data_IF_416277662127
#
_entry.id   IF_416277662127
#
_cell.length_a   1.000
_cell.length_b   1.000
_cell.length_c   1.000
_cell.angle_alpha   90.00
_cell.angle_beta   90.00
_cell.angle_gamma   90.00
#
_symmetry.space_group_name_H-M   'P 1'
#
loop_
_entity.id
_entity.type
_entity.pdbx_description
1 polymer ?
#
# COMPACT_ATOMS: atom_id res chain seq x y z
N UNK A 1 -13.25 -22.43 8.50
CA UNK A 1 -11.99 -24.07 7.47
C UNK A 1 -12.77 -23.50 6.04
N UNK A 2 -12.11 -23.57 5.35
CA UNK A 2 -12.53 -22.97 4.00
C UNK A 2 -12.46 -24.56 2.88
N UNK A 3 -14.19 -24.07 2.17
CA UNK A 3 -14.74 -25.53 1.80
C UNK A 3 -13.34 -26.15 0.06
N UNK A 4 -12.90 -27.37 0.41
CA UNK A 4 -11.97 -27.90 -0.91
C UNK A 4 -12.86 -27.45 -2.00
N UNK A 5 -14.49 -27.68 -1.87
CA UNK A 5 -15.61 -27.48 -2.66
C UNK A 5 -15.73 -26.41 -3.68
N UNK A 6 -15.05 -25.24 -3.01
CA UNK A 6 -15.24 -24.05 -4.00
C UNK A 6 -14.09 -23.75 -4.61
N UNK A 7 -13.20 -24.53 -4.35
CA UNK A 7 -12.01 -24.45 -5.22
C UNK A 7 -11.84 -25.26 -6.43
N UNK A 8 -12.79 -26.15 -6.35
CA UNK A 8 -12.74 -27.22 -7.20
C UNK A 8 -14.01 -26.57 -8.38
N UNK A 9 -15.15 -25.73 -7.69
CA UNK A 9 -15.85 -25.33 -8.67
C UNK A 9 -15.21 -23.76 -9.19
N UNK A 10 -13.63 -23.28 -8.86
CA UNK A 10 -13.06 -22.43 -9.85
C UNK A 10 -12.41 -22.78 -10.45
N UNK A 11 -11.87 -24.29 -10.64
CA UNK A 11 -11.28 -24.89 -11.41
C UNK A 11 -12.34 -25.31 -13.07
N UNK A 12 -13.49 -25.63 -12.32
CA UNK A 12 -14.63 -26.03 -13.32
C UNK A 12 -15.30 -25.08 -14.51
N UNK A 13 -15.30 -23.54 -13.78
CA UNK A 13 -15.25 -22.65 -14.48
C UNK A 13 -14.84 -22.03 -16.04
N UNK A 14 -13.41 -22.43 -15.97
CA UNK A 14 -12.75 -21.88 -16.69
C UNK A 14 -12.58 -22.88 -17.87
N UNK A 15 -12.71 -24.05 -18.15
CA UNK A 15 -12.15 -25.20 -18.67
C UNK A 15 -13.24 -25.05 -20.35
N UNK A 16 -14.34 -24.40 -20.04
CA UNK A 16 -15.52 -25.08 -20.94
C UNK A 16 -15.79 -23.88 -21.62
N UNK A 17 -15.47 -23.37 -22.77
CA UNK A 17 -15.84 -22.53 -23.76
C UNK A 17 -15.29 -21.65 -24.70
N UNK A 18 -15.16 -23.17 -25.46
CA UNK A 18 -14.31 -23.15 -27.05
C UNK A 18 -15.02 -23.57 -27.79
N UNK A 19 -16.27 -23.79 -28.12
CA UNK A 19 -17.68 -23.74 -29.11
C UNK A 19 -18.62 -22.44 -28.71
N UNK A 20 -18.94 -22.07 -29.44
CA UNK A 20 -20.02 -21.24 -29.73
C UNK A 20 -20.92 -21.61 -30.36
N UNK A 21 -22.64 -21.66 -30.67
CA UNK A 21 -23.25 -20.21 -30.24
C UNK A 21 -24.94 -20.85 -29.67
N UNK A 22 -25.22 -20.40 -28.69
CA UNK A 22 -26.77 -20.26 -28.74
C UNK A 22 -27.42 -19.09 -27.80
N UNK A 23 -28.35 -18.57 -28.79
CA UNK A 23 -29.32 -16.88 -28.36
C UNK A 23 -29.83 -17.17 -26.73
N UNK A 24 -29.96 -16.00 -25.70
CA UNK A 24 -30.35 -14.75 -25.07
C UNK A 24 -30.78 -16.38 -23.97
N UNK A 25 -31.15 -15.43 -22.60
CA UNK A 25 -31.04 -14.41 -22.60
C UNK A 25 -31.42 -14.17 -20.30
N UNK A 26 -30.20 -14.48 -19.73
CA UNK A 26 -30.46 -14.03 -18.10
C UNK A 26 -29.56 -13.20 -17.85
N UNK A 27 -30.06 -11.99 -17.08
CA UNK A 27 -29.61 -10.97 -17.06
C UNK A 27 -27.91 -11.62 -16.48
N UNK A 28 -26.91 -11.22 -16.81
CA UNK A 28 -25.75 -10.69 -16.24
C UNK A 28 -25.00 -9.54 -17.18
N UNK A 29 -24.82 -8.49 -16.30
CA UNK A 29 -23.92 -7.10 -17.31
C UNK A 29 -22.69 -7.78 -17.51
N UNK A 30 -22.61 -7.69 -18.85
CA UNK A 30 -21.41 -8.40 -19.15
C UNK A 30 -20.16 -7.15 -19.44
N UNK A 31 -18.76 -7.26 -19.12
CA UNK A 31 -18.25 -6.32 -18.95
C UNK A 31 -18.06 -5.17 -20.54
N UNK A 32 -17.99 -6.35 -21.53
CA UNK A 32 -18.12 -5.43 -23.07
C UNK A 32 -19.16 -4.64 -23.09
N UNK A 33 -20.59 -4.62 -21.94
CA UNK A 33 -21.61 -3.90 -21.87
C UNK A 33 -21.34 -3.03 -20.95
N UNK A 34 -20.16 -2.66 -20.19
CA UNK A 34 -19.72 -1.74 -18.85
C UNK A 34 -18.78 -0.64 -20.52
N UNK A 35 -17.93 -1.24 -20.86
CA UNK A 35 -16.98 -0.97 -21.14
C UNK A 35 -17.55 -0.11 -22.71
N UNK A 36 -18.47 -0.72 -23.21
CA UNK A 36 -18.98 0.30 -24.49
C UNK A 36 -19.95 1.47 -23.66
N UNK A 37 -20.61 1.38 -22.78
CA UNK A 37 -21.29 2.48 -22.03
C UNK A 37 -20.51 3.86 -21.88
N UNK A 38 -19.07 3.30 -21.35
CA UNK A 38 -18.00 4.09 -20.90
C UNK A 38 -17.25 5.33 -21.78
N UNK A 39 -17.42 4.64 -23.05
CA UNK A 39 -16.64 5.11 -24.42
C UNK A 39 -17.74 5.97 -25.47
N UNK A 40 -18.50 5.98 -25.06
CA UNK A 40 -19.67 6.69 -25.96
C UNK A 40 -20.86 7.98 -25.06
N UNK A 41 -20.48 8.50 -23.67
CA UNK A 41 -20.53 9.71 -23.21
C UNK A 41 -20.12 11.37 -23.75
N UNK A 42 -20.40 12.41 -24.94
CA UNK A 42 -20.39 13.46 -24.85
C UNK A 42 -20.72 14.18 -23.48
N UNK A 43 -20.00 14.88 -22.97
CA UNK A 43 -19.97 15.69 -21.82
C UNK A 43 -20.10 17.00 -22.09
N UNK A 44 -21.61 17.40 -22.43
CA UNK A 44 -22.38 18.53 -22.40
C UNK A 44 -22.50 19.02 -20.79
N UNK A 45 -21.30 20.21 -20.52
CA UNK A 45 -21.81 20.79 -19.06
C UNK A 45 -22.29 21.95 -19.99
N UNK A 46 -23.33 22.62 -19.23
CA UNK A 46 -24.36 24.09 -19.35
C UNK A 46 -24.28 24.93 -18.32
N UNK A 47 -23.70 25.67 -18.14
CA UNK A 47 -24.30 26.54 -17.75
C UNK A 47 -24.38 27.17 -16.02
N UNK A 48 -23.55 28.12 -15.69
CA UNK A 48 -23.74 29.39 -15.03
C UNK A 48 -23.56 29.05 -13.58
N UNK A 49 -22.59 29.80 -13.21
CA UNK A 49 -22.42 30.53 -11.39
C UNK A 49 -20.85 30.60 -11.57
N UNK A 50 -21.08 31.98 -12.32
CA UNK A 50 -19.51 33.22 -12.17
C UNK A 50 -20.20 33.62 -10.56
N UNK A 51 -19.52 33.39 -9.61
CA UNK A 51 -18.98 34.15 -8.29
C UNK A 51 -17.69 34.29 -8.11
N UNK A 52 -17.40 36.37 -7.88
CA UNK A 52 -16.36 36.73 -8.41
C UNK A 52 -15.39 36.79 -7.84
N UNK A 53 -14.13 36.40 -8.63
CA UNK A 53 -12.29 36.74 -8.22
C UNK A 53 -12.30 38.11 -7.65
N UNK A 54 -12.60 38.31 -6.46
CA UNK A 54 -12.53 39.98 -5.79
C UNK A 54 -12.18 39.85 -4.39
N UNK A 55 -11.67 38.66 -4.30
CA UNK A 55 -11.30 38.35 -3.21
C UNK A 55 -9.51 38.65 -2.77
N UNK A 56 -8.86 38.84 -4.18
CA UNK A 56 -7.38 38.65 -3.91
C UNK A 56 -6.93 40.36 -3.48
N UNK A 57 -6.84 41.52 -2.94
CA UNK A 57 -6.95 42.68 -2.72
C UNK A 57 -6.44 42.78 -1.52
N UNK A 58 -6.06 41.93 -0.66
CA UNK A 58 -5.68 42.79 0.32
C UNK A 58 -4.56 41.93 1.45
N UNK A 59 -3.13 42.07 1.06
CA UNK A 59 -2.15 42.22 2.01
C UNK A 59 -1.68 41.14 2.74
N UNK A 60 -0.95 40.51 2.77
CA UNK A 60 0.51 39.80 3.35
C UNK A 60 1.38 39.77 3.03
N UNK A 61 2.44 40.42 3.67
CA UNK A 61 4.04 40.27 3.38
C UNK A 61 4.42 39.13 3.09
N UNK A 62 5.17 39.01 2.14
CA UNK A 62 6.54 37.47 2.06
C UNK A 62 7.49 37.54 2.54
N UNK A 63 7.06 36.81 3.39
CA UNK A 63 8.27 36.20 4.13
C UNK A 63 8.91 35.11 3.42
N UNK A 64 9.73 35.84 2.82
CA UNK A 64 10.70 35.04 1.96
C UNK A 64 11.71 34.57 2.72
N UNK A 65 11.54 33.57 4.01
CA UNK A 65 11.97 32.87 4.95
C UNK A 65 13.59 32.41 4.35
N UNK A 66 14.85 32.98 4.27
CA UNK A 66 15.77 31.95 4.33
C UNK A 66 15.69 30.79 5.31
N UNK A 67 15.26 29.28 4.73
CA UNK A 67 15.82 28.33 4.85
C UNK A 67 17.02 27.71 4.62
N UNK A 68 18.09 28.44 5.11
CA UNK A 68 18.95 27.25 4.96
C UNK A 68 18.87 26.25 5.44
N UNK A 69 19.86 24.95 4.68
CA UNK A 69 19.21 23.95 4.29
C UNK A 69 19.94 23.32 6.29
N UNK A 70 18.82 22.69 6.67
CA UNK A 70 18.82 22.07 7.95
C UNK A 70 19.10 20.88 7.69
N UNK A 71 20.36 20.41 7.65
CA UNK A 71 21.21 19.62 7.45
C UNK A 71 21.22 18.66 8.89
N UNK A 72 20.08 17.86 9.02
CA UNK A 72 19.64 17.36 10.55
C UNK A 72 20.37 16.06 10.48
N UNK A 73 20.82 16.00 12.35
CA UNK A 73 21.33 15.09 12.51
C UNK A 73 20.65 13.64 12.84
N UNK A 74 19.44 14.04 12.41
CA UNK A 74 18.07 12.54 12.70
C UNK A 74 18.46 11.62 12.31
N UNK A 75 18.67 11.36 10.98
CA UNK A 75 18.80 10.12 10.06
C UNK A 75 19.95 9.49 10.39
N UNK A 76 21.28 9.96 11.50
CA UNK A 76 22.51 9.25 11.62
C UNK A 76 22.17 8.91 12.94
N UNK A 77 21.22 9.16 13.97
CA UNK A 77 20.48 8.78 15.02
C UNK A 77 19.94 7.61 14.82
N UNK A 78 18.72 7.87 13.65
CA UNK A 78 17.52 6.61 13.41
C UNK A 78 18.11 5.29 12.89
N UNK A 79 19.38 5.57 12.33
CA UNK A 79 20.49 4.56 11.62
C UNK A 79 21.12 4.01 12.24
N UNK A 80 21.69 4.50 13.36
CA UNK A 80 22.55 3.73 14.45
C UNK A 80 21.27 2.83 15.16
N UNK A 81 20.14 2.94 15.37
CA UNK A 81 19.40 2.43 16.41
C UNK A 81 18.43 1.48 15.55
N UNK A 82 18.23 1.51 14.50
CA UNK A 82 18.32 0.56 12.85
C UNK A 82 19.46 -0.66 13.12
N UNK A 83 20.36 -0.68 13.32
CA UNK A 83 21.24 -1.24 13.41
C UNK A 83 21.80 -2.40 14.63
N UNK A 84 21.43 -1.43 15.85
CA UNK A 84 20.95 -2.07 16.84
C UNK A 84 20.45 -3.19 17.04
N UNK A 85 18.82 -2.77 16.52
CA UNK A 85 17.82 -3.48 16.86
C UNK A 85 18.20 -4.84 15.69
N UNK A 86 18.19 -4.76 14.68
CA UNK A 86 18.88 -5.68 13.60
C UNK A 86 19.75 -6.59 14.33
N UNK A 87 20.73 -6.38 15.03
CA UNK A 87 22.06 -7.00 15.91
C UNK A 87 20.87 -7.68 16.46
N UNK A 88 20.27 -7.03 17.56
CA UNK A 88 19.82 -8.16 18.87
C UNK A 88 18.98 -8.85 17.95
N UNK A 89 18.33 -8.33 16.91
CA UNK A 89 17.32 -9.65 16.43
C UNK A 89 17.58 -10.56 16.28
N UNK A 90 18.92 -10.56 14.94
CA UNK A 90 20.07 -11.54 14.79
C UNK A 90 20.29 -12.51 15.85
N UNK A 91 20.99 -11.98 16.81
CA UNK A 91 21.05 -12.73 18.36
C UNK A 91 19.73 -13.71 18.81
N UNK A 92 19.10 -13.04 18.95
CA UNK A 92 17.54 -14.02 19.50
C UNK A 92 17.11 -14.91 18.75
N UNK A 93 17.02 -14.23 17.25
CA UNK A 93 16.36 -15.86 16.46
C UNK A 93 17.85 -16.28 15.80
N UNK A 94 18.83 -16.25 16.32
CA UNK A 94 19.98 -17.49 15.24
C UNK A 94 19.96 -17.16 14.14
N UNK A 95 19.77 -15.73 13.19
CA UNK A 95 19.72 -15.79 12.27
C UNK A 95 20.81 -14.81 11.85
N UNK A 96 21.17 -14.58 10.60
CA UNK A 96 22.02 -13.62 10.30
C UNK A 96 22.06 -12.36 10.11
N UNK A 97 22.61 -11.36 10.59
CA UNK A 97 22.31 -9.61 10.12
C UNK A 97 22.49 -9.68 8.78
N UNK A 98 23.01 -9.79 8.28
CA UNK A 98 23.00 -9.94 6.46
C UNK A 98 21.90 -10.35 5.84
N UNK A 99 20.91 -11.65 6.38
CA UNK A 99 19.73 -12.30 5.77
C UNK A 99 18.66 -11.04 6.19
N UNK A 100 18.55 -10.75 7.44
CA UNK A 100 17.72 -9.50 8.00
C UNK A 100 17.35 -8.46 7.26
N UNK A 101 18.89 -7.75 7.38
CA UNK A 101 19.21 -6.88 6.01
C UNK A 101 18.16 -6.72 4.50
N UNK A 102 18.65 -8.10 3.95
CA UNK A 102 18.44 -8.34 3.20
C UNK A 102 16.64 -8.30 2.80
N UNK A 103 16.38 -8.95 3.62
CA UNK A 103 14.64 -9.15 3.86
C UNK A 103 14.30 -7.36 4.26
N UNK A 104 14.69 -6.61 4.73
CA UNK A 104 14.11 -5.16 4.90
C UNK A 104 14.35 -4.47 4.05
N UNK A 105 15.33 -4.71 2.76
CA UNK A 105 15.41 -4.13 1.78
C UNK A 105 14.75 -4.41 0.90
N UNK A 106 14.16 -5.76 0.47
CA UNK A 106 13.38 -6.05 -0.27
C UNK A 106 12.06 -5.58 0.02
N UNK A 107 11.38 -5.98 1.37
CA UNK A 107 10.33 -5.77 1.77
C UNK A 107 9.80 -3.96 1.31
N UNK A 108 11.00 -3.32 2.14
CA UNK A 108 10.50 -2.24 2.44
C UNK A 108 11.74 -0.76 1.92
N UNK A 109 13.04 -1.25 1.45
CA UNK A 109 13.92 -0.53 0.71
C UNK A 109 14.39 0.30 2.30
N UNK A 110 14.14 -0.09 3.42
CA UNK A 110 14.54 0.25 4.41
C UNK A 110 13.86 1.76 5.10
N UNK A 111 12.63 1.57 4.52
CA UNK A 111 10.95 2.55 4.75
C UNK A 111 10.23 2.19 6.31
N UNK A 112 10.87 2.68 7.55
CA UNK A 112 10.00 2.42 8.76
C UNK A 112 8.20 2.76 8.37
N UNK A 113 8.03 3.65 7.11
CA UNK A 113 6.33 3.98 7.45
C UNK A 113 6.03 3.34 5.99
N UNK A 114 6.41 2.15 5.62
CA UNK A 114 6.20 1.72 4.27
C UNK A 114 4.43 0.91 4.22
N UNK A 115 3.35 1.19 3.56
CA UNK A 115 2.55 0.64 3.57
C UNK A 115 2.19 0.11 2.05
N UNK A 116 1.57 -1.51 2.04
CA UNK A 116 1.75 -1.71 1.08
C UNK A 116 0.26 -2.20 0.37
N UNK A 117 -0.13 -2.08 -0.96
CA UNK A 117 -1.74 -2.26 -1.73
C UNK A 117 -2.99 -3.09 -0.36
N UNK A 118 -2.45 -4.30 -0.40
CA UNK A 118 -2.75 -5.13 0.53
C UNK A 118 -2.66 -4.99 2.04
N UNK A 119 -2.17 -3.74 2.67
CA UNK A 119 -2.07 -3.29 4.28
C UNK A 119 -0.68 -3.75 4.74
N UNK A 120 0.19 -4.22 4.31
CA UNK A 120 1.10 -4.59 5.00
C UNK A 120 2.01 -3.67 5.36
N UNK A 121 2.65 -3.55 6.28
CA UNK A 121 3.33 -2.69 7.45
C UNK A 121 4.66 -2.71 7.94
N UNK A 122 5.46 -1.39 8.05
CA UNK A 122 6.92 -1.14 8.08
C UNK A 122 8.33 -1.71 7.36
N UNK A 123 8.76 -2.47 8.48
CA UNK A 123 9.94 -2.58 7.44
C UNK A 123 10.31 -3.58 6.91
N UNK A 124 9.10 -5.02 7.51
CA UNK A 124 9.76 -5.82 7.05
C UNK A 124 7.73 -6.28 6.67
N UNK A 125 7.17 -5.66 6.04
CA UNK A 125 5.56 -5.84 5.59
C UNK A 125 4.76 -6.57 6.41
N UNK A 126 4.66 -6.47 7.54
CA UNK A 126 3.54 -7.47 8.45
C UNK A 126 2.19 -6.97 8.04
N UNK A 127 1.78 -8.60 7.93
CA UNK A 127 0.25 -7.75 7.75
C UNK A 127 -0.56 -7.55 8.90
N UNK A 128 -1.34 -6.82 8.58
CA UNK A 128 -2.24 -6.63 10.76
C UNK A 128 -2.74 -8.13 10.91
N UNK A 129 -3.32 -8.69 10.89
CA UNK A 129 -3.22 -10.36 11.28
C UNK A 129 -2.11 -10.47 11.82
N UNK A 130 -1.02 -10.90 11.18
CA UNK A 130 0.20 -11.49 11.34
C UNK A 130 0.73 -10.24 12.59
N UNK A 131 0.73 -9.89 12.53
CA UNK A 131 1.65 -8.18 13.51
C UNK A 131 0.64 -8.65 14.80
N UNK A 132 -0.55 -8.84 14.98
CA UNK A 132 -1.57 -9.18 16.12
C UNK A 132 -1.04 -10.22 16.83
N UNK A 133 -1.25 -11.45 15.90
CA UNK A 133 -0.52 -13.13 16.27
C UNK A 133 1.27 -12.97 17.03
N UNK A 134 1.72 -12.04 16.66
CA UNK A 134 2.97 -12.37 16.84
C UNK A 134 3.11 -10.95 18.06
N UNK A 135 2.02 -10.89 18.86
CA UNK A 135 2.37 -9.62 19.75
C UNK A 135 3.01 -8.14 19.25
N UNK A 136 2.92 -8.06 17.98
CA UNK A 136 3.10 -6.98 17.44
C UNK A 136 1.65 -5.74 18.02
N UNK A 137 2.20 -4.36 18.62
CA UNK A 137 1.25 -3.87 18.62
C UNK A 137 1.12 -2.60 17.87
N UNK A 138 2.50 -2.01 17.24
CA UNK A 138 2.87 -0.94 16.32
C UNK A 138 3.68 -1.81 15.52
N UNK A 139 2.85 -1.94 14.36
CA UNK A 139 3.92 -2.00 13.22
C UNK A 139 4.89 -1.50 12.57
N UNK A 140 4.66 0.21 13.10
CA UNK A 140 5.34 0.89 12.55
C UNK A 140 6.87 1.70 13.35
N UNK A 141 6.51 0.47 14.81
CA UNK A 141 7.58 0.55 15.43
C UNK A 141 8.90 -0.23 14.97
N UNK A 142 10.21 0.58 14.66
CA UNK A 142 10.93 -0.40 14.26
C UNK A 142 11.25 -1.76 15.20
N UNK A 143 11.89 -1.75 16.27
CA UNK A 143 11.75 -3.03 17.46
C UNK A 143 10.80 -3.96 17.04
N UNK A 144 9.36 -3.27 16.83
CA UNK A 144 8.41 -4.31 17.21
C UNK A 144 8.16 -5.12 15.83
N UNK A 145 8.02 -4.31 14.74
CA UNK A 145 8.68 -4.62 13.26
C UNK A 145 9.64 -5.85 13.27
N UNK A 146 10.55 -5.65 13.25
CA UNK A 146 11.95 -6.45 13.24
C UNK A 146 11.84 -7.34 13.79
N UNK A 147 11.59 -7.88 15.06
CA UNK A 147 11.74 -8.72 15.73
C UNK A 147 10.07 -9.60 15.34
N UNK A 148 8.72 -9.13 15.36
CA UNK A 148 8.12 -9.42 14.67
C UNK A 148 8.17 -10.46 13.31
N UNK A 149 8.83 -10.06 12.38
CA UNK A 149 9.07 -10.45 11.28
C UNK A 149 10.55 -11.32 11.27
N UNK A 150 11.68 -11.20 12.24
CA UNK A 150 12.62 -12.10 12.18
C UNK A 150 12.23 -13.50 12.63
#
# INVERSE_FOLDING_TARGET
>A
MMNIRMLQSLIESQTIHQFLPVSQTRSGLTFNHLLSQTLNQPTHISAQSAMSIREILHGRPSILAQTSSITTPVEANLSKDLNTIIKEAAQTYQIDEKLIRSVIKAESNFNQFAVSRAGAQGYMQLMPATARGLGVTNSFDARQNIFGGT
#
